data_IF_304759184793
#
_entry.id   IF_304759184793
#
_cell.length_a   1.000
_cell.length_b   1.000
_cell.length_c   1.000
_cell.angle_alpha   90.00
_cell.angle_beta   90.00
_cell.angle_gamma   90.00
#
_symmetry.space_group_name_H-M   'P 1'
#
loop_
_entity.id
_entity.type
_entity.pdbx_description
1 polymer ?
#
# COMPACT_ATOMS: atom_id res chain seq x y z
N UNK A 1 -0.92 -8.97 -6.79
CA UNK A 1 -0.74 -8.44 -7.68
C UNK A 1 0.67 -8.36 -8.75
N UNK A 2 0.58 -9.05 -10.23
CA UNK A 2 1.89 -8.53 -10.73
C UNK A 2 2.85 -7.79 -9.98
N UNK A 3 4.21 -8.81 -9.54
CA UNK A 3 5.54 -8.00 -8.79
C UNK A 3 5.56 -7.85 -7.74
N UNK A 4 4.23 -7.87 -7.01
CA UNK A 4 4.73 -7.73 -5.56
C UNK A 4 5.04 -9.56 -5.09
N UNK A 5 6.03 -8.85 -4.04
CA UNK A 5 6.67 -10.75 -3.41
C UNK A 5 6.75 -10.39 -2.09
N UNK A 6 6.49 -9.72 -1.51
CA UNK A 6 6.51 -9.86 0.20
C UNK A 6 5.33 -9.78 1.02
N UNK A 7 4.32 -10.58 0.23
CA UNK A 7 3.05 -11.10 1.04
C UNK A 7 3.45 -11.84 1.46
N UNK A 8 3.96 -13.13 2.03
CA UNK A 8 4.17 -14.12 2.83
C UNK A 8 4.90 -13.67 4.15
N UNK A 9 5.63 -12.74 3.95
CA UNK A 9 6.26 -11.60 5.25
C UNK A 9 5.41 -10.89 5.44
N UNK A 10 4.38 -10.50 5.14
CA UNK A 10 3.74 -9.27 5.24
C UNK A 10 2.46 -9.72 6.62
N UNK A 11 1.89 -11.35 5.59
CA UNK A 11 0.91 -12.05 6.26
C UNK A 11 1.69 -12.75 7.52
N UNK A 12 2.70 -13.06 8.10
CA UNK A 12 3.44 -13.47 9.40
C UNK A 12 3.48 -12.52 10.16
N UNK A 13 3.74 -11.08 9.65
CA UNK A 13 3.84 -9.80 10.38
C UNK A 13 2.68 -9.60 11.27
N UNK A 14 1.00 -9.60 10.65
CA UNK A 14 -0.13 -9.57 11.12
C UNK A 14 -0.18 -11.00 11.62
N UNK A 15 -0.50 -12.37 11.76
CA UNK A 15 -0.68 -13.71 12.24
C UNK A 15 0.58 -13.26 13.58
N UNK A 16 1.55 -12.55 13.68
CA UNK A 16 2.31 -12.20 15.07
C UNK A 16 1.50 -11.52 15.63
N UNK A 17 0.98 -10.70 15.39
CA UNK A 17 0.19 -9.47 16.01
C UNK A 17 -1.40 -9.93 16.65
N UNK A 18 -1.69 -11.28 16.17
CA UNK A 18 -2.71 -12.36 16.26
C UNK A 18 -3.96 -11.36 15.50
N UNK A 19 -3.77 -11.35 13.93
CA UNK A 19 -4.18 -11.04 13.10
C UNK A 19 -4.75 -12.50 12.18
N UNK A 20 -5.97 -12.96 11.78
CA UNK A 20 -6.33 -13.92 10.72
C UNK A 20 -6.13 -13.26 9.08
N UNK A 21 -5.06 -13.58 8.46
CA UNK A 21 -4.53 -13.44 7.11
C UNK A 21 -5.28 -13.95 6.23
N UNK A 22 -5.48 -13.50 5.17
CA UNK A 22 -6.51 -13.82 3.57
C UNK A 22 -4.98 -13.37 2.87
N UNK A 23 -4.38 -13.75 1.79
CA UNK A 23 -3.53 -13.45 0.62
C UNK A 23 -4.06 -13.70 -0.27
N UNK A 24 -4.84 -12.44 -1.28
CA UNK A 24 -5.15 -12.50 -2.59
C UNK A 24 -4.22 -12.90 -3.88
N UNK A 25 -4.18 -13.83 -4.36
CA UNK A 25 -3.49 -13.93 -5.51
C UNK A 25 -4.28 -13.59 -6.92
N UNK A 26 -3.86 -12.14 -7.58
CA UNK A 26 -4.92 -11.32 -8.61
C UNK A 26 -4.11 -12.35 -9.76
N UNK A 27 -5.43 -12.97 -10.48
CA UNK A 27 -5.59 -13.67 -11.84
C UNK A 27 -5.57 -12.51 -12.74
N UNK A 28 -4.73 -12.33 -14.20
CA UNK A 28 -4.70 -11.45 -15.03
C UNK A 28 -4.41 -11.94 -16.66
N UNK A 29 -4.52 -13.12 -16.48
CA UNK A 29 -4.14 -13.80 -18.05
C UNK A 29 -4.53 -13.36 -18.95
N UNK A 30 -6.03 -13.37 -18.84
CA UNK A 30 -7.45 -12.86 -19.47
C UNK A 30 -8.35 -11.40 -19.37
N UNK A 31 -8.86 -11.29 -19.95
CA UNK A 31 -10.12 -10.52 -19.41
C UNK A 31 -11.15 -10.73 -18.80
N UNK A 32 -11.42 -12.15 -18.57
CA UNK A 32 -12.52 -13.22 -17.99
C UNK A 32 -11.82 -13.23 -16.30
N UNK A 33 -10.06 -13.13 -16.11
CA UNK A 33 -9.58 -13.70 -15.23
C UNK A 33 -9.29 -12.52 -14.03
N UNK A 34 -9.15 -11.19 -15.30
CA UNK A 34 -9.13 -10.28 -14.35
C UNK A 34 -10.57 -9.79 -13.73
N UNK A 35 -11.39 -9.88 -14.76
CA UNK A 35 -13.19 -9.62 -14.20
C UNK A 35 -13.37 -10.48 -13.06
N UNK A 36 -13.37 -11.62 -12.72
CA UNK A 36 -13.51 -12.59 -11.78
C UNK A 36 -12.42 -12.01 -10.19
N UNK A 37 -11.19 -11.77 -10.65
CA UNK A 37 -10.69 -11.00 -9.61
C UNK A 37 -10.71 -9.97 -9.06
N UNK A 38 -11.28 -9.55 -10.12
CA UNK A 38 -11.32 -7.91 -9.12
C UNK A 38 -13.06 -7.79 -8.60
N UNK A 39 -13.53 -9.08 -8.65
CA UNK A 39 -14.79 -9.24 -8.04
C UNK A 39 -14.43 -9.88 -6.95
N UNK A 40 -13.81 -10.68 -6.87
CA UNK A 40 -13.15 -11.83 -5.86
C UNK A 40 -12.99 -10.62 -4.56
N UNK A 41 -11.77 -9.48 -5.39
CA UNK A 41 -11.18 -8.83 -4.24
C UNK A 41 -11.78 -7.71 -3.51
N UNK A 42 -12.98 -7.41 -4.25
CA UNK A 42 -13.77 -6.32 -4.06
C UNK A 42 -14.60 -7.35 -2.47
N UNK A 43 -15.20 -8.38 -2.94
CA UNK A 43 -15.64 -9.38 -2.27
C UNK A 43 -14.97 -10.15 -0.34
N UNK A 44 -13.81 -9.78 -0.72
CA UNK A 44 -12.39 -10.04 0.30
C UNK A 44 -12.34 -8.96 1.30
N UNK A 45 -12.29 -7.46 0.48
CA UNK A 45 -12.25 -6.19 1.16
C UNK A 45 -13.62 -5.84 1.62
N UNK A 46 -14.57 -6.44 1.10
CA UNK A 46 -16.11 -6.02 2.03
C UNK A 46 -16.03 -6.78 3.71
N UNK A 47 -15.46 -7.80 3.52
CA UNK A 47 -15.20 -8.64 4.54
C UNK A 47 -13.84 -8.27 5.83
N UNK A 48 -12.61 -7.62 4.89
CA UNK A 48 -11.85 -7.44 6.31
C UNK A 48 -11.77 -6.53 6.68
N UNK A 49 -10.69 -6.08 7.53
CA UNK A 49 -11.14 -4.77 8.79
C UNK A 49 -9.57 -4.11 8.24
N UNK A 50 -8.44 -4.77 7.81
CA UNK A 50 -7.78 -4.32 7.41
C UNK A 50 -7.23 -4.73 5.82
N UNK A 51 -6.50 -3.91 4.97
CA UNK A 51 -6.23 -3.86 3.71
C UNK A 51 -5.23 -3.66 3.20
N UNK A 52 -3.59 -4.97 3.13
CA UNK A 52 -2.17 -4.65 3.04
C UNK A 52 -1.70 -4.71 1.75
N UNK A 53 -1.16 -3.27 1.49
CA UNK A 53 -0.61 -3.68 -0.25
C UNK A 53 1.31 -3.86 0.41
N UNK A 54 1.09 -5.08 -0.33
CA UNK A 54 2.73 -5.44 0.26
C UNK A 54 3.62 -4.56 -1.07
N UNK A 55 5.01 -4.86 -0.19
CA UNK A 55 5.89 -4.12 -1.42
C UNK A 55 6.53 -5.24 -2.22
N UNK A 56 7.42 -4.85 -2.82
CA UNK A 56 8.47 -5.64 -3.91
C UNK A 56 8.54 -5.29 -5.31
N UNK A 57 9.47 -5.86 -6.08
CA UNK A 57 9.34 -4.90 -7.38
C UNK A 57 8.62 -5.38 -8.45
N UNK A 58 7.43 -4.33 -8.75
CA UNK A 58 6.68 -4.55 -9.88
C UNK A 58 7.08 -4.06 -11.19
N UNK A 59 7.64 -4.82 -12.00
CA UNK A 59 8.43 -4.35 -13.70
C UNK A 59 8.88 -3.25 -13.16
N UNK A 60 9.59 -2.61 -12.20
CA UNK A 60 10.62 -1.48 -12.51
C UNK A 60 10.29 -0.30 -11.51
N UNK A 61 11.24 -0.91 -10.43
CA UNK A 61 11.16 0.70 -9.24
C UNK A 61 11.72 1.94 -9.86
N UNK A 62 11.24 1.89 -11.06
CA UNK A 62 11.80 3.50 -11.23
C UNK A 62 10.02 4.58 -11.16
N UNK A 63 10.52 5.63 -10.84
CA UNK A 63 9.11 6.32 -10.15
C UNK A 63 7.94 6.08 -11.24
N UNK A 64 8.07 6.01 -12.56
CA UNK A 64 7.08 5.33 -13.75
C UNK A 64 6.57 4.15 -13.83
N UNK A 65 7.47 2.85 -12.69
CA UNK A 65 6.84 1.69 -12.61
C UNK A 65 5.95 1.29 -10.87
N UNK A 66 6.37 2.35 -10.28
CA UNK A 66 6.12 2.35 -8.64
C UNK A 66 4.94 2.04 -8.42
N UNK A 67 4.25 1.37 -8.05
CA UNK A 67 2.95 1.24 -7.48
C UNK A 67 1.59 1.48 -8.32
N UNK A 68 2.25 1.25 -10.15
CA UNK A 68 1.41 1.76 -11.24
C UNK A 68 0.30 0.41 -11.07
N UNK A 69 0.80 -0.38 -11.38
CA UNK A 69 0.25 -1.91 -11.77
C UNK A 69 -0.95 -1.88 -10.52
N UNK A 70 -0.86 -1.91 -9.03
CA UNK A 70 -1.59 -1.71 -7.75
C UNK A 70 -3.09 -0.40 -8.21
N UNK A 71 -2.31 0.65 -8.34
CA UNK A 71 -3.09 1.83 -8.62
C UNK A 71 -3.96 1.86 -9.79
N UNK A 72 -3.60 1.38 -10.93
CA UNK A 72 -4.41 1.11 -11.87
C UNK A 72 -5.40 0.11 -11.85
N UNK A 73 -5.39 -1.07 -11.20
CA UNK A 73 -6.51 -2.22 -10.55
C UNK A 73 -7.15 -1.31 -9.78
N UNK A 74 -6.80 -1.02 -8.72
CA UNK A 74 -7.70 0.00 -7.80
C UNK A 74 -8.54 1.23 -8.32
N UNK A 75 -8.60 1.44 -9.43
CA UNK A 75 -9.31 2.57 -10.35
C UNK A 75 -10.32 1.98 -10.68
N UNK A 76 -10.57 0.97 -10.59
CA UNK A 76 -11.49 0.32 -10.90
C UNK A 76 -12.61 0.37 -9.66
N UNK A 77 -14.04 0.75 -10.23
CA UNK A 77 -15.24 1.66 -9.41
C UNK A 77 -15.54 0.56 -8.24
N UNK A 78 -15.86 -1.13 -8.65
CA UNK A 78 -16.36 -1.68 -7.65
C UNK A 78 -14.66 -1.73 -6.52
N UNK A 79 -13.51 -1.55 -6.71
CA UNK A 79 -12.42 -1.73 -5.70
C UNK A 79 -12.77 -0.48 -5.16
N UNK A 80 -12.35 0.65 -5.81
CA UNK A 80 -12.75 2.38 -4.85
C UNK A 80 -14.25 1.99 -3.74
N UNK A 81 -14.99 1.42 -4.41
CA UNK A 81 -16.76 1.30 -3.44
C UNK A 81 -15.74 0.69 -2.22
N UNK A 82 -15.85 -0.48 -2.49
CA UNK A 82 -15.07 -1.27 -1.10
C UNK A 82 -14.68 -1.07 -0.05
N UNK A 83 -13.23 -0.34 -0.86
CA UNK A 83 -11.86 0.66 -0.06
C UNK A 83 -13.14 1.76 1.16
N UNK A 84 -13.55 2.62 -0.41
CA UNK A 84 -14.47 4.06 0.74
C UNK A 84 -15.19 3.25 1.62
N UNK A 85 -15.85 1.98 1.48
CA UNK A 85 -16.95 1.22 2.58
C UNK A 85 -15.91 0.87 3.64
N UNK A 86 -15.11 0.24 3.82
CA UNK A 86 -13.86 -0.10 4.37
C UNK A 86 -13.54 0.97 5.41
N UNK A 87 -12.50 2.10 5.10
CA UNK A 87 -12.46 3.55 5.39
C UNK A 87 -13.30 4.22 5.88
N UNK A 88 -14.18 4.75 5.59
CA UNK A 88 -15.23 5.98 6.23
C UNK A 88 -16.42 5.40 6.77
N UNK A 89 -16.61 3.90 6.40
CA UNK A 89 -18.36 3.53 7.06
C UNK A 89 -17.97 2.35 8.33
N UNK A 90 -16.64 1.44 7.84
CA UNK A 90 -16.67 0.58 8.65
C UNK A 90 -15.26 0.89 9.50
N UNK A 91 -14.86 1.68 9.68
CA UNK A 91 -13.72 2.19 10.09
C UNK A 91 -12.97 1.70 10.43
N UNK A 92 -12.33 0.77 9.30
CA UNK A 92 -11.10 0.11 8.59
C UNK A 92 -10.05 0.74 8.56
N UNK A 93 -8.76 0.10 8.47
CA UNK A 93 -7.28 0.28 8.24
C UNK A 93 -6.56 -0.21 6.96
N UNK A 94 -5.77 0.86 6.38
CA UNK A 94 -5.15 0.28 4.99
C UNK A 94 -3.58 0.68 5.73
N UNK A 95 -2.49 -0.07 4.91
CA UNK A 95 -0.86 0.06 5.35
C UNK A 95 -0.44 -0.37 3.87
N UNK A 96 0.39 0.33 3.66
CA UNK A 96 1.42 -0.07 2.05
C UNK A 96 2.79 0.05 2.65
N UNK A 97 3.36 -0.40 2.10
CA UNK A 97 4.81 -0.92 2.73
C UNK A 97 5.79 -0.63 0.93
N UNK A 98 6.85 -0.05 1.04
CA UNK A 98 7.55 0.10 -0.20
C UNK A 98 6.66 -0.01 -1.14
N UNK A 99 6.02 -0.68 -2.51
CA UNK A 99 6.02 -0.61 -3.38
C UNK A 99 3.95 -0.36 -3.35
N UNK A 100 3.34 -0.59 -2.03
CA UNK A 100 2.41 -0.76 -2.03
C UNK A 100 2.44 0.96 -0.78
N UNK A 101 3.12 1.47 -0.69
CA UNK A 101 3.08 2.95 -0.44
C UNK A 101 2.93 3.36 -1.30
N UNK A 102 4.10 3.29 -2.44
CA UNK A 102 4.03 4.20 -3.97
C UNK A 102 2.25 3.72 -4.22
N UNK A 103 1.65 3.09 -4.35
CA UNK A 103 0.55 2.91 -4.76
C UNK A 103 -0.38 3.60 -4.20
N UNK A 104 -0.58 3.29 -2.94
CA UNK A 104 -0.86 4.85 -1.54
C UNK A 104 -1.32 5.72 -2.06
N UNK A 105 0.26 6.69 -2.53
CA UNK A 105 0.70 8.18 -2.83
C UNK A 105 -0.22 8.13 -4.36
N UNK A 106 -0.42 7.29 -5.04
CA UNK A 106 -0.62 7.78 -6.57
C UNK A 106 -2.43 7.82 -6.61
N UNK A 107 -3.09 6.77 -5.43
CA UNK A 107 -4.40 6.73 -5.62
C UNK A 107 -4.56 7.66 -4.57
N UNK A 108 -4.01 8.84 -4.10
CA UNK A 108 -4.78 10.03 -3.29
C UNK A 108 -4.56 9.89 -1.82
N UNK A 109 -4.63 7.94 -1.89
CA UNK A 109 -5.01 7.66 -0.46
C UNK A 109 -4.38 7.82 1.05
N UNK A 110 -2.93 8.12 0.49
CA UNK A 110 -1.77 9.03 2.06
C UNK A 110 -2.20 10.03 1.91
N UNK A 111 -2.06 11.19 0.96
CA UNK A 111 -2.10 12.55 1.05
C UNK A 111 -3.40 13.45 1.26
N UNK A 112 -4.35 12.47 1.14
CA UNK A 112 -5.68 12.59 1.17
C UNK A 112 -6.80 12.28 2.26
N UNK A 113 -6.79 10.86 2.28
CA UNK A 113 -7.57 10.32 3.17
C UNK A 113 -8.74 9.72 1.98
N UNK A 114 -8.73 9.61 0.84
CA UNK A 114 -9.63 9.43 -0.48
C UNK A 114 -9.02 9.13 -1.91
N UNK A 115 -9.54 8.46 -2.92
CA UNK A 115 -9.29 8.64 -3.94
C UNK A 115 -9.09 9.74 -4.71
N UNK A 116 -8.26 9.84 -5.13
CA UNK A 116 -8.06 11.63 -5.73
C UNK A 116 -7.01 11.49 -6.82
N UNK A 117 -7.56 12.11 -8.31
CA UNK A 117 -7.04 12.17 -9.08
C UNK A 117 -5.27 12.78 -8.69
N UNK A 118 -4.40 12.44 -9.45
CA UNK A 118 -3.14 13.30 -9.10
C UNK A 118 -3.44 14.33 -9.74
N UNK A 119 -3.49 15.68 -9.11
CA UNK A 119 -2.66 17.07 -9.99
C UNK A 119 -0.99 17.47 -10.01
N UNK A 120 -0.43 18.29 -10.74
CA UNK A 120 0.31 18.58 -10.95
C UNK A 120 1.12 19.34 -9.57
N UNK A 121 0.44 20.07 -8.41
CA UNK A 121 0.40 19.93 -7.27
C UNK A 121 0.73 18.63 -5.93
N UNK A 122 -0.26 17.63 -6.69
CA UNK A 122 0.04 16.68 -5.88
C UNK A 122 1.11 15.50 -5.04
N UNK A 123 1.80 15.95 -4.19
CA UNK A 123 2.25 15.20 -3.67
C UNK A 123 2.93 13.66 -4.35
N UNK A 124 4.05 13.38 -4.62
CA UNK A 124 4.65 12.11 -5.50
C UNK A 124 6.03 12.17 -4.89
N UNK A 125 6.09 10.76 -5.19
CA UNK A 125 7.32 9.94 -5.30
C UNK A 125 8.30 9.79 -6.47
N UNK A 126 9.68 10.64 -6.25
CA UNK A 126 10.23 10.46 -7.13
C UNK A 126 11.85 9.73 -6.88
N UNK A 127 12.76 10.05 -7.92
CA UNK A 127 13.94 9.94 -7.49
C UNK A 127 14.55 10.74 -6.69
N UNK A 128 15.71 9.41 -5.54
CA UNK A 128 16.30 10.36 -4.66
C UNK A 128 17.53 11.42 -5.82
N UNK A 129 17.49 12.40 -4.64
CA UNK A 129 18.43 13.66 -5.44
C UNK A 129 20.17 13.06 -5.34
N UNK A 130 20.37 11.96 -4.61
CA UNK A 130 21.71 11.55 -4.48
C UNK A 130 22.45 10.62 -5.41
N UNK A 131 21.51 9.99 -7.00
CA UNK A 131 21.39 9.86 -8.30
C UNK A 131 22.10 8.30 -7.81
N UNK A 132 21.81 7.75 -6.99
CA UNK A 132 22.08 6.56 -6.69
C UNK A 132 21.21 5.65 -5.78
N UNK A 133 21.03 4.21 -5.69
CA UNK A 133 20.41 3.42 -4.75
C UNK A 133 21.23 3.73 -3.52
N UNK A 134 20.34 3.42 -2.92
CA UNK A 134 21.07 3.55 -1.18
C UNK A 134 20.15 2.28 -0.44
N UNK A 135 21.20 1.67 0.27
CA UNK A 135 20.24 0.35 1.13
C UNK A 135 20.83 0.40 2.81
N UNK A 136 20.42 0.99 3.33
CA UNK A 136 20.83 1.28 4.92
C UNK A 136 19.46 1.04 5.71
N UNK A 137 19.82 1.61 7.19
CA UNK A 137 18.88 1.65 8.40
C UNK A 137 18.87 2.94 8.66
N UNK A 138 17.60 3.71 8.48
CA UNK A 138 17.70 5.46 8.75
C UNK A 138 16.92 5.02 10.35
N UNK A 139 17.12 6.03 10.95
CA UNK A 139 16.52 6.15 12.27
C UNK A 139 15.05 7.59 11.69
N UNK A 140 13.82 6.46 12.09
CA UNK A 140 12.67 7.58 11.92
C UNK A 140 11.99 8.46 13.36
N UNK A 141 11.55 9.08 13.38
CA UNK A 141 10.50 9.91 14.58
C UNK A 141 9.24 10.11 14.54
N UNK A 142 8.54 9.52 15.73
CA UNK A 142 7.51 9.82 15.70
C UNK A 142 7.06 10.94 15.93
N UNK A 143 6.26 11.50 14.63
CA UNK A 143 6.11 13.35 15.04
C UNK A 143 4.56 13.48 15.12
N UNK A 144 3.50 12.14 15.37
CA UNK A 144 2.05 12.49 15.65
C UNK A 144 1.72 10.81 15.60
N UNK A 145 0.70 10.69 16.94
CA UNK A 145 0.26 9.54 16.68
C UNK A 145 -1.49 9.63 16.18
N UNK A 146 -2.02 10.44 15.39
CA UNK A 146 -3.07 10.37 14.69
C UNK A 146 -3.27 9.25 14.26
N UNK A 147 -2.48 8.74 13.18
CA UNK A 147 -2.55 7.54 12.51
C UNK A 147 -2.79 6.38 13.86
N UNK A 148 -3.89 5.56 14.22
CA UNK A 148 -4.29 4.41 14.15
C UNK A 148 -2.67 3.30 14.52
N UNK A 149 -2.31 3.13 13.47
CA UNK A 149 -0.90 2.24 13.74
C UNK A 149 0.04 2.51 14.22
N UNK A 150 0.18 3.97 15.07
CA UNK A 150 0.74 4.60 15.90
C UNK A 150 0.18 4.78 17.10
N UNK A 151 -0.97 4.09 17.50
CA UNK A 151 -2.02 4.08 18.79
C UNK A 151 -0.65 4.04 19.74
N UNK A 152 0.12 2.74 20.11
CA UNK A 152 1.09 2.37 20.93
C UNK A 152 2.10 3.16 21.23
N UNK A 153 2.52 4.25 20.50
CA UNK A 153 3.98 4.85 20.29
C UNK A 153 3.49 6.26 20.99
N UNK A 154 4.38 7.02 20.95
CA UNK A 154 4.65 8.60 21.59
C UNK A 154 5.06 9.77 20.85
N UNK A 155 4.45 10.58 20.50
CA UNK A 155 5.28 11.68 19.98
C UNK A 155 6.74 12.00 20.38
N UNK A 156 8.09 11.62 19.74
CA UNK A 156 9.26 11.77 19.98
C UNK A 156 10.46 9.84 20.12
N UNK A 157 9.29 8.66 19.77
CA UNK A 157 10.04 7.69 19.93
C UNK A 157 10.51 8.02 18.74
N UNK A 158 11.79 7.24 18.78
CA UNK A 158 12.73 6.83 17.57
C UNK A 158 12.52 5.23 17.12
N UNK A 159 12.65 4.84 16.15
CA UNK A 159 12.40 3.56 15.51
C UNK A 159 13.80 3.53 14.25
N UNK A 160 14.46 2.58 14.25
CA UNK A 160 15.58 2.33 13.52
C UNK A 160 15.04 0.89 12.44
N UNK A 161 14.71 1.77 11.27
CA UNK A 161 14.01 0.79 9.99
C UNK A 161 15.12 0.51 9.08
N UNK A 162 15.08 -0.36 8.11
CA UNK A 162 15.67 -0.57 6.82
C UNK A 162 15.23 0.10 5.96
N UNK A 163 15.29 0.89 5.01
CA UNK A 163 15.43 1.90 4.15
C UNK A 163 15.95 1.21 2.97
N UNK A 164 15.13 1.30 1.79
CA UNK A 164 16.00 1.33 0.70
C UNK A 164 15.26 2.61 -0.35
N UNK A 165 16.18 3.37 -0.67
CA UNK A 165 15.59 4.25 -1.66
C UNK A 165 16.66 4.45 -2.87
N UNK A 166 15.86 4.40 -4.19
CA UNK A 166 16.01 4.42 -5.54
C UNK A 166 16.40 5.09 -6.19
N UNK A 167 16.91 5.67 -7.26
CA UNK A 167 17.97 6.52 -8.29
C UNK A 167 16.58 6.78 -9.43
#
# INVERSE_FOLDING_TARGET
>A
MPGTNCEVDSARAFERAGADTDIFIMRNRDAAELKESVEEMARRISRSQIVMFPGGFSAGDEPDGSGKFIAAVFRNVKLMEAMEELLHIRDGLVLGICNGFQALIKLGLVPYGEFKPLTEEAPTLTFNTIGRHLSHYVTTKVVSTKSPWLSLCRPGDLHSIPCLLYT
#
